data_IF_733992790837
#
_entry.id   IF_733992790837
#
_cell.length_a   1.000
_cell.length_b   1.000
_cell.length_c   1.000
_cell.angle_alpha   90.00
_cell.angle_beta   90.00
_cell.angle_gamma   90.00
#
_symmetry.space_group_name_H-M   'P 1'
#
loop_
_entity.id
_entity.type
_entity.pdbx_description
1 polymer ?
#
# COMPACT_ATOMS: atom_id res chain seq x y z
N UNK A 1 100.09 -9.09 5.24
CA UNK A 1 98.79 -8.96 5.82
C UNK A 1 97.79 -8.22 5.75
N UNK A 2 97.62 -7.47 4.73
CA UNK A 2 96.06 -6.55 4.57
C UNK A 2 95.15 -6.58 5.34
N UNK A 3 94.61 -6.35 6.30
CA UNK A 3 93.26 -6.53 7.26
C UNK A 3 91.91 -5.60 5.97
N UNK A 4 91.60 -6.10 5.44
CA UNK A 4 89.98 -5.56 4.29
C UNK A 4 89.34 -5.03 5.41
N UNK A 5 88.65 -3.88 5.85
CA UNK A 5 87.92 -3.35 6.43
C UNK A 5 86.52 -3.14 5.61
N UNK A 6 85.80 -4.05 5.74
CA UNK A 6 84.70 -4.09 5.06
C UNK A 6 83.49 -3.22 5.75
N UNK A 7 83.56 -1.84 5.48
CA UNK A 7 82.51 -0.49 5.74
C UNK A 7 81.13 -1.69 5.72
N UNK A 8 80.16 -1.41 6.18
CA UNK A 8 78.99 -2.11 5.92
C UNK A 8 78.37 -0.68 6.05
N UNK A 9 78.13 -0.53 4.79
CA UNK A 9 77.19 0.92 4.32
C UNK A 9 75.45 0.73 4.41
N UNK A 10 75.41 1.10 5.91
CA UNK A 10 73.81 0.84 6.42
C UNK A 10 73.01 1.94 5.85
N UNK A 11 73.10 2.75 4.10
CA UNK A 11 72.17 3.17 3.65
C UNK A 11 71.57 2.24 2.59
N UNK A 12 70.69 1.34 3.26
CA UNK A 12 69.58 0.13 2.46
C UNK A 12 68.68 1.04 2.05
N UNK A 13 68.50 1.91 1.18
CA UNK A 13 67.27 2.18 0.51
C UNK A 13 66.24 1.63 0.49
N UNK A 14 65.50 0.95 1.19
CA UNK A 14 64.20 0.28 1.34
C UNK A 14 63.27 1.05 0.05
N UNK A 15 63.56 0.28 -1.31
CA UNK A 15 62.53 0.57 -2.02
C UNK A 15 60.91 -0.21 -1.38
N UNK A 16 60.55 1.12 -1.31
CA UNK A 16 58.71 0.97 -1.49
C UNK A 16 58.13 0.24 -2.73
N UNK A 17 58.34 -1.41 -2.09
CA UNK A 17 57.00 -2.12 -3.01
C UNK A 17 55.73 -1.12 -3.45
N UNK A 18 55.64 -1.38 -4.96
CA UNK A 18 54.41 -0.47 -5.35
C UNK A 18 53.11 -0.94 -4.95
N UNK A 19 52.52 -0.44 -4.04
CA UNK A 19 50.85 -1.47 -3.45
C UNK A 19 50.88 -1.77 -4.56
N UNK A 20 50.11 -3.14 -5.05
CA UNK A 20 48.73 -3.79 -5.67
C UNK A 20 48.07 -2.69 -6.10
N UNK A 21 47.42 -1.97 -5.69
CA UNK A 21 46.96 -0.71 -6.10
C UNK A 21 47.52 0.15 -7.19
N UNK A 22 48.35 0.51 -6.69
CA UNK A 22 49.23 1.43 -7.71
C UNK A 22 49.67 0.73 -8.65
N UNK A 23 49.64 -0.55 -8.80
CA UNK A 23 50.43 -0.92 -10.11
C UNK A 23 48.99 -1.22 -11.04
N UNK A 24 47.85 -1.87 -10.34
CA UNK A 24 46.33 -1.43 -11.35
C UNK A 24 46.21 -0.15 -11.67
N UNK A 25 46.07 0.72 -11.07
CA UNK A 25 46.01 2.37 -11.14
C UNK A 25 46.69 2.54 -12.11
N UNK A 26 47.97 2.08 -12.56
CA UNK A 26 49.13 2.73 -13.48
C UNK A 26 48.80 1.72 -14.46
N UNK A 27 48.48 0.95 -14.53
CA UNK A 27 48.05 -0.31 -15.69
C UNK A 27 46.71 0.37 -16.20
N UNK A 28 45.99 0.66 -15.96
CA UNK A 28 44.85 1.45 -16.57
C UNK A 28 44.91 2.84 -16.86
N UNK A 29 45.96 3.49 -16.41
CA UNK A 29 46.24 4.67 -17.71
C UNK A 29 47.24 4.76 -18.15
N UNK A 30 47.94 3.44 -18.28
CA UNK A 30 48.48 3.14 -19.88
C UNK A 30 47.82 2.63 -21.10
N UNK A 31 46.21 2.59 -20.68
CA UNK A 31 45.43 2.20 -21.92
C UNK A 31 44.93 3.73 -22.02
N UNK A 32 45.02 3.61 -23.75
CA UNK A 32 44.97 5.18 -24.32
C UNK A 32 42.77 5.30 -24.57
N UNK A 33 42.34 4.09 -24.41
CA UNK A 33 40.85 4.58 -24.12
C UNK A 33 40.57 5.13 -22.50
N UNK A 34 41.10 4.61 -21.78
CA UNK A 34 40.97 5.28 -20.39
C UNK A 34 41.34 6.60 -20.27
N UNK A 35 42.64 6.91 -20.68
CA UNK A 35 42.30 8.57 -20.92
C UNK A 35 41.44 9.62 -21.92
N UNK A 36 40.86 8.52 -22.61
CA UNK A 36 40.04 9.49 -23.32
C UNK A 36 38.43 9.32 -22.14
N UNK A 37 38.25 8.45 -22.15
CA UNK A 37 37.18 8.17 -21.46
C UNK A 37 37.21 9.18 -19.74
N UNK A 38 38.36 9.28 -19.22
CA UNK A 38 38.41 10.15 -18.12
C UNK A 38 38.40 11.53 -18.72
N UNK A 39 38.90 11.87 -20.25
CA UNK A 39 38.79 13.43 -20.25
C UNK A 39 37.26 13.83 -20.96
N UNK A 40 36.40 12.59 -21.24
CA UNK A 40 35.18 13.33 -21.55
C UNK A 40 34.56 12.95 -20.42
N UNK A 41 34.52 11.85 -19.61
CA UNK A 41 33.93 11.52 -18.29
C UNK A 41 33.82 12.71 -17.25
N UNK A 42 35.39 13.35 -16.96
CA UNK A 42 35.27 14.57 -16.01
C UNK A 42 34.66 15.64 -16.35
N UNK A 43 34.81 16.22 -17.51
CA UNK A 43 33.40 17.51 -18.09
C UNK A 43 32.18 16.92 -17.93
N UNK A 44 32.15 15.98 -18.32
CA UNK A 44 30.57 15.57 -18.45
C UNK A 44 30.16 15.52 -17.11
N UNK A 45 30.56 14.80 -16.35
CA UNK A 45 30.31 14.81 -15.05
C UNK A 45 29.79 16.52 -13.92
N UNK A 46 31.07 16.97 -14.56
CA UNK A 46 31.03 18.45 -13.95
C UNK A 46 29.98 19.35 -14.70
N UNK A 47 29.74 19.35 -16.16
CA UNK A 47 28.43 19.57 -16.90
C UNK A 47 27.05 18.87 -15.87
N UNK A 48 26.93 17.54 -15.83
CA UNK A 48 25.92 17.31 -15.26
C UNK A 48 25.83 17.74 -13.70
N UNK A 49 27.05 18.08 -12.69
CA UNK A 49 26.88 18.07 -11.76
C UNK A 49 26.11 19.52 -11.73
N UNK A 50 27.16 20.89 -12.59
CA UNK A 50 26.37 22.26 -12.49
C UNK A 50 25.12 22.10 -12.97
N UNK A 51 24.49 21.34 -14.18
CA UNK A 51 23.18 21.11 -14.98
C UNK A 51 22.10 20.65 -13.39
N UNK A 52 22.56 20.00 -12.56
CA UNK A 52 21.86 19.83 -11.20
C UNK A 52 21.58 21.10 -10.47
N UNK A 53 23.23 21.64 -10.61
CA UNK A 53 22.79 23.23 -9.64
C UNK A 53 22.32 24.00 -10.42
N UNK A 54 21.91 24.34 -11.31
CA UNK A 54 21.47 25.25 -11.98
C UNK A 54 20.12 24.87 -12.50
N UNK A 55 19.91 24.31 -12.78
CA UNK A 55 17.99 23.54 -13.08
C UNK A 55 17.95 22.96 -11.95
N UNK A 56 16.86 24.09 -11.24
CA UNK A 56 15.80 23.51 -10.20
C UNK A 56 15.50 22.35 -10.76
N UNK A 57 15.37 21.07 -10.18
CA UNK A 57 14.97 19.68 -10.80
C UNK A 57 13.72 19.58 -9.79
N UNK A 58 13.92 20.11 -8.70
CA UNK A 58 12.64 20.47 -7.92
C UNK A 58 11.44 21.42 -8.87
N UNK A 59 11.62 22.35 -9.27
CA UNK A 59 10.46 22.90 -10.04
C UNK A 59 9.96 21.80 -11.22
N UNK A 60 10.79 21.44 -11.74
CA UNK A 60 10.38 20.57 -13.03
C UNK A 60 9.58 19.07 -12.32
N UNK A 61 9.95 18.83 -11.34
CA UNK A 61 9.26 17.06 -10.71
C UNK A 61 7.84 18.19 -9.92
N UNK A 62 7.79 19.89 -9.68
CA UNK A 62 6.36 20.13 -8.80
C UNK A 62 5.37 20.46 -9.51
N UNK A 63 6.46 21.12 -11.28
CA UNK A 63 5.07 21.32 -12.15
C UNK A 63 4.56 19.85 -13.17
N UNK A 64 5.43 18.92 -13.17
CA UNK A 64 4.78 17.49 -13.68
C UNK A 64 3.72 17.12 -12.65
N UNK A 65 4.10 16.91 -11.48
CA UNK A 65 3.26 16.81 -10.31
C UNK A 65 1.94 17.62 -10.23
N UNK A 66 2.20 18.83 -10.34
CA UNK A 66 0.96 19.41 -10.36
C UNK A 66 -0.12 19.49 -11.82
N UNK A 67 0.98 19.35 -12.87
CA UNK A 67 0.20 19.26 -14.18
C UNK A 67 -0.82 17.59 -13.84
N UNK A 68 -0.15 16.94 -13.14
CA UNK A 68 -0.82 15.28 -13.11
C UNK A 68 -1.87 15.32 -12.00
N UNK A 69 -1.78 16.24 -10.95
CA UNK A 69 -3.40 16.61 -9.90
C UNK A 69 -4.08 16.91 -10.83
N UNK A 70 -3.94 18.54 -11.31
CA UNK A 70 -4.47 19.46 -12.48
C UNK A 70 -5.57 18.15 -13.23
N UNK A 71 -5.00 17.77 -13.80
CA UNK A 71 -5.20 17.06 -14.97
C UNK A 71 -6.01 15.82 -14.25
N UNK A 72 -5.85 15.53 -13.06
CA UNK A 72 -6.50 14.20 -12.29
C UNK A 72 -7.96 14.35 -11.56
N UNK A 73 -7.67 16.46 -11.09
CA UNK A 73 -8.56 16.86 -10.62
C UNK A 73 -9.50 17.27 -11.25
N UNK A 74 -9.06 17.91 -12.97
CA UNK A 74 -10.37 18.10 -13.90
C UNK A 74 -10.93 16.82 -14.18
N UNK A 75 -10.38 15.23 -14.01
CA UNK A 75 -11.59 14.50 -14.66
C UNK A 75 -12.08 14.25 -13.15
N UNK A 76 -11.58 14.27 -12.32
CA UNK A 76 -12.65 14.03 -10.83
C UNK A 76 -14.10 14.89 -11.08
N UNK A 77 -13.98 15.70 -10.99
CA UNK A 77 -14.56 17.12 -11.18
C UNK A 77 -15.76 16.42 -12.59
N UNK A 78 -15.69 15.91 -13.80
CA UNK A 78 -16.88 15.40 -14.30
C UNK A 78 -17.67 14.98 -13.76
N UNK A 79 -19.22 15.50 -14.09
CA UNK A 79 -20.00 15.02 -13.43
C UNK A 79 -20.88 13.38 -14.01
N UNK A 80 -20.23 12.85 -14.55
CA UNK A 80 -20.08 11.83 -15.31
C UNK A 80 -19.14 10.35 -13.94
N UNK A 81 -18.36 11.20 -14.08
CA UNK A 81 -17.68 10.49 -12.65
C UNK A 81 -18.09 10.79 -10.59
N UNK A 82 -19.17 11.26 -10.78
CA UNK A 82 -19.38 11.75 -9.73
C UNK A 82 -20.62 10.50 -8.67
N UNK A 83 -20.28 10.05 -7.61
CA UNK A 83 -21.40 9.41 -7.42
C UNK A 83 -22.67 10.21 -6.67
N UNK A 84 -23.95 9.67 -7.27
CA UNK A 84 -25.06 10.74 -7.18
C UNK A 84 -25.95 10.03 -6.70
N UNK A 85 -26.14 8.67 -6.47
CA UNK A 85 -27.08 7.67 -5.66
C UNK A 85 -26.34 6.37 -4.92
N UNK A 86 -26.71 6.21 -3.98
CA UNK A 86 -25.89 5.07 -3.07
C UNK A 86 -27.52 3.71 -3.09
N UNK A 87 -27.61 2.87 -4.13
CA UNK A 87 -27.89 1.48 -4.08
C UNK A 87 -27.53 0.35 -3.26
N UNK A 88 -28.13 0.07 -2.24
CA UNK A 88 -27.60 -1.22 -1.66
C UNK A 88 -28.84 -2.32 -1.34
N UNK A 89 -28.04 -3.51 -1.71
CA UNK A 89 -28.81 -4.43 -2.42
C UNK A 89 -28.97 -5.48 -0.96
N UNK A 90 -29.43 -5.61 0.13
CA UNK A 90 -29.35 -7.08 0.79
C UNK A 90 -30.93 -7.65 0.94
N UNK A 91 -31.17 -8.49 2.09
CA UNK A 91 -32.44 -9.44 2.17
C UNK A 91 -33.25 -8.48 3.22
N UNK A 92 -32.37 -8.15 4.39
CA UNK A 92 -33.04 -7.49 5.45
C UNK A 92 -33.20 -6.16 5.33
N UNK A 93 -34.38 -5.40 5.36
CA UNK A 93 -34.74 -3.75 5.66
C UNK A 93 -33.80 -3.18 6.68
N UNK A 94 -33.82 -3.59 7.54
CA UNK A 94 -32.81 -3.56 9.03
C UNK A 94 -31.71 -3.24 8.69
N UNK A 95 -30.87 -4.24 8.07
CA UNK A 95 -29.61 -4.27 7.39
C UNK A 95 -29.84 -3.30 7.01
N UNK A 96 -30.07 -2.66 5.53
CA UNK A 96 -30.17 -1.53 4.64
C UNK A 96 -29.80 -0.31 5.11
N UNK A 97 -31.08 -0.14 6.44
CA UNK A 97 -30.84 0.92 6.89
C UNK A 97 -29.52 1.25 8.08
N UNK A 98 -29.18 0.33 9.33
CA UNK A 98 -28.16 0.01 9.68
C UNK A 98 -27.12 0.43 8.30
N UNK A 99 -26.91 -0.15 7.40
CA UNK A 99 -25.40 0.14 6.52
C UNK A 99 -26.05 1.41 6.11
N UNK A 100 -26.63 2.34 5.87
CA UNK A 100 -27.44 3.64 4.81
C UNK A 100 -27.14 4.73 6.04
N UNK A 101 -26.88 4.55 7.44
CA UNK A 101 -26.58 5.06 8.19
C UNK A 101 -24.76 5.30 8.84
N UNK A 102 -24.52 4.45 8.28
CA UNK A 102 -23.01 3.92 8.47
C UNK A 102 -22.05 4.52 7.55
N UNK A 103 -22.56 5.04 6.47
CA UNK A 103 -22.16 5.32 5.74
C UNK A 103 -22.28 6.79 5.33
N UNK A 104 -21.51 8.10 5.81
CA UNK A 104 -21.53 9.35 6.12
C UNK A 104 -21.03 9.74 4.34
N UNK A 105 -21.42 9.47 3.38
CA UNK A 105 -21.31 10.48 1.75
C UNK A 105 -22.34 11.21 1.66
N UNK A 106 -21.84 12.42 2.03
CA UNK A 106 -22.32 13.55 1.22
C UNK A 106 -22.12 13.89 0.08
N UNK A 107 -23.48 13.18 -1.05
CA UNK A 107 -24.06 13.21 -2.21
C UNK A 107 -23.91 14.66 -2.99
N UNK A 108 -22.93 14.91 -4.26
CA UNK A 108 -22.84 14.21 -4.83
C UNK A 108 -21.56 14.19 -4.44
N UNK A 109 -20.23 13.24 -4.81
CA UNK A 109 -18.91 12.90 -4.23
C UNK A 109 -18.09 12.24 -5.42
N UNK A 110 -17.12 12.93 -5.30
CA UNK A 110 -16.09 12.19 -7.30
C UNK A 110 -15.65 10.72 -6.29
N UNK A 111 -15.80 9.94 -7.19
CA UNK A 111 -15.81 8.72 -7.35
C UNK A 111 -14.09 8.43 -6.84
N UNK A 112 -13.30 9.04 -7.23
CA UNK A 112 -11.95 8.35 -6.82
C UNK A 112 -11.43 9.42 -5.50
N UNK A 113 -12.17 9.91 -4.82
CA UNK A 113 -12.35 10.42 -3.41
C UNK A 113 -13.24 9.12 -2.31
N UNK A 114 -14.10 8.54 -3.28
CA UNK A 114 -14.68 7.47 -2.24
C UNK A 114 -13.47 6.42 -1.66
N UNK A 115 -13.16 5.93 -0.88
CA UNK A 115 -12.22 5.23 -0.54
C UNK A 115 -13.19 3.83 -0.63
N UNK A 116 -13.96 2.80 -1.43
CA UNK A 116 -14.40 1.49 -1.69
C UNK A 116 -14.19 0.69 -0.57
N UNK A 117 -12.73 0.83 -0.03
CA UNK A 117 -12.01 -0.39 0.61
C UNK A 117 -12.53 0.16 1.91
N UNK A 118 -12.38 1.08 2.56
CA UNK A 118 -12.92 1.11 4.18
C UNK A 118 -14.47 1.13 3.83
N UNK A 119 -15.22 1.54 3.43
CA UNK A 119 -16.61 1.39 3.06
C UNK A 119 -17.10 -0.25 3.82
N UNK A 120 -16.27 -0.60 2.62
CA UNK A 120 -16.19 -2.50 2.81
C UNK A 120 -16.08 -3.28 3.98
N UNK A 121 -15.28 -2.93 4.50
CA UNK A 121 -14.11 -3.36 5.71
C UNK A 121 -15.43 -2.55 7.06
N UNK A 122 -16.09 -1.48 6.74
CA UNK A 122 -16.58 -1.02 7.98
C UNK A 122 -17.98 -1.73 7.77
N UNK A 123 -18.38 -2.35 6.52
CA UNK A 123 -19.49 -3.18 6.52
C UNK A 123 -19.16 -4.43 7.31
N UNK A 124 -18.19 -4.78 6.32
CA UNK A 124 -17.68 -6.73 6.79
C UNK A 124 -17.77 -6.30 8.76
N UNK A 125 -17.45 -5.36 9.01
CA UNK A 125 -17.89 -5.63 10.60
C UNK A 125 -18.91 -5.96 11.65
N UNK A 126 -19.97 -5.61 10.80
CA UNK A 126 -21.14 -6.18 10.68
C UNK A 126 -21.24 -7.57 11.03
N UNK A 127 -21.42 -8.39 12.34
CA UNK A 127 -21.74 -9.97 12.48
C UNK A 127 -22.80 -10.50 11.74
N UNK A 128 -23.86 -9.67 10.96
CA UNK A 128 -24.47 -10.45 10.20
C UNK A 128 -24.21 -10.08 8.68
N UNK A 129 -23.08 -9.61 8.35
CA UNK A 129 -22.61 -9.72 7.00
C UNK A 129 -21.28 -10.72 7.31
N UNK A 130 -21.92 -11.59 6.40
CA UNK A 130 -21.15 -12.70 5.14
C UNK A 130 -19.94 -12.13 4.20
N UNK A 131 -20.23 -11.24 3.23
CA UNK A 131 -19.17 -10.35 2.74
C UNK A 131 -19.98 -9.46 1.94
N UNK A 132 -19.08 -8.41 1.56
CA UNK A 132 -19.75 -6.97 0.77
C UNK A 132 -19.16 -7.23 -0.70
N UNK A 133 -19.58 -6.65 -1.60
CA UNK A 133 -19.05 -6.34 -2.70
C UNK A 133 -19.76 -4.59 -3.16
N UNK A 134 -18.46 -3.92 -3.34
CA UNK A 134 -18.81 -2.85 -3.09
C UNK A 134 -17.97 -1.95 -4.72
N UNK A 135 -18.87 -1.55 -5.36
CA UNK A 135 -18.60 -0.78 -6.58
C UNK A 135 -18.97 0.39 -7.27
N UNK A 136 -18.47 1.26 -8.01
CA UNK A 136 -19.48 2.22 -8.54
C UNK A 136 -19.56 1.93 -9.94
N UNK A 137 -21.20 1.89 -10.21
CA UNK A 137 -21.25 1.27 -11.85
C UNK A 137 -21.69 2.85 -12.42
N UNK A 138 -22.13 2.62 -13.88
CA UNK A 138 -22.22 3.41 -14.67
C UNK A 138 -23.73 4.28 -14.84
N UNK A 139 -23.54 5.61 -14.69
CA UNK A 139 -24.96 6.91 -14.26
C UNK A 139 -24.29 7.09 -12.61
N UNK A 140 -22.91 7.03 -12.19
CA UNK A 140 -22.45 7.38 -10.57
C UNK A 140 -23.28 7.15 -9.62
N UNK A 141 -23.63 5.77 -9.85
CA UNK A 141 -24.12 4.86 -9.01
C UNK A 141 -23.23 3.98 -7.50
N UNK A 142 -23.39 4.11 -6.78
CA UNK A 142 -22.39 3.61 -5.45
C UNK A 142 -23.19 2.34 -5.83
N UNK A 143 -23.18 1.01 -5.89
CA UNK A 143 -23.82 -0.48 -5.48
C UNK A 143 -22.98 -0.62 -4.19
N UNK A 144 -23.62 -1.43 -3.80
CA UNK A 144 -23.41 -2.04 -2.39
C UNK A 144 -24.15 -3.30 -2.24
N UNK A 145 -23.51 -4.29 -2.53
CA UNK A 145 -24.68 -5.82 -2.64
C UNK A 145 -24.12 -6.62 -1.32
N UNK A 146 -24.53 -6.80 -0.45
CA UNK A 146 -24.45 -7.50 1.05
C UNK A 146 -24.60 -8.82 0.92
N UNK A 147 -24.18 -9.95 0.77
CA UNK A 147 -24.32 -11.18 1.50
C UNK A 147 -24.42 -11.57 2.92
N UNK A 148 -25.52 -11.52 3.67
CA UNK A 148 -26.18 -11.69 4.85
C UNK A 148 -25.33 -13.59 5.09
N UNK A 149 -25.32 -13.34 6.71
CA UNK A 149 -24.76 -14.80 7.26
C UNK A 149 -26.42 -15.32 7.56
N UNK A 150 -26.66 -16.32 7.19
CA UNK A 150 -28.38 -16.88 7.47
C UNK A 150 -27.76 -17.64 8.94
N UNK A 151 -28.75 -17.47 10.00
CA UNK A 151 -28.66 -18.45 11.24
C UNK A 151 -28.72 -19.67 11.20
N UNK A 152 -28.12 -20.37 11.63
CA UNK A 152 -28.29 -22.03 11.49
C UNK A 152 -28.92 -22.62 12.77
N UNK A 153 -28.30 -22.18 13.93
CA UNK A 153 -28.42 -22.41 15.07
C UNK A 153 -28.72 -21.27 16.51
N UNK A 154 -29.97 -21.27 17.13
CA UNK A 154 -29.27 -20.71 18.69
C UNK A 154 -28.35 -21.28 19.27
N UNK A 155 -27.34 -20.36 20.25
CA UNK A 155 -26.46 -20.86 20.74
C UNK A 155 -27.08 -20.25 22.48
N UNK A 156 -27.56 -20.91 23.32
CA UNK A 156 -27.50 -20.37 24.52
C UNK A 156 -26.18 -20.95 25.46
N UNK A 157 -25.44 -19.80 26.03
CA UNK A 157 -24.36 -19.70 26.95
C UNK A 157 -24.82 -18.75 28.12
N UNK A 158 -23.75 -19.03 29.07
CA UNK A 158 -24.31 -17.82 30.19
C UNK A 158 -24.61 -16.50 30.14
N UNK A 159 -23.86 -15.90 28.75
CA UNK A 159 -24.47 -14.45 28.66
C UNK A 159 -25.53 -14.36 28.17
N UNK A 160 -26.23 -15.31 27.41
CA UNK A 160 -27.74 -15.16 26.43
C UNK A 160 -27.84 -16.13 25.38
N UNK A 161 -28.57 -15.47 24.99
CA UNK A 161 -28.92 -16.25 23.45
C UNK A 161 -28.54 -15.85 22.30
N UNK A 162 -27.94 -16.44 21.21
CA UNK A 162 -27.26 -15.75 19.98
C UNK A 162 -27.22 -16.57 19.25
N UNK A 163 -27.06 -16.00 17.78
CA UNK A 163 -27.51 -16.70 16.39
C UNK A 163 -25.81 -17.22 16.04
N UNK A 164 -25.91 -18.25 15.40
CA UNK A 164 -24.68 -18.44 15.06
C UNK A 164 -24.77 -19.25 13.27
N UNK A 165 -24.13 -19.33 12.38
CA UNK A 165 -24.01 -19.72 11.37
C UNK A 165 -23.93 -21.20 11.11
N UNK A 166 -23.87 -21.68 10.14
CA UNK A 166 -23.40 -23.10 9.99
C UNK A 166 -21.59 -23.17 9.85
N UNK A 167 -21.30 -22.33 9.96
CA UNK A 167 -19.49 -21.85 10.43
C UNK A 167 -19.01 -21.91 11.84
N UNK A 168 -19.74 -21.74 12.45
CA UNK A 168 -19.98 -21.57 14.02
C UNK A 168 -19.47 -20.21 14.02
N UNK A 169 -19.98 -19.12 13.41
CA UNK A 169 -19.90 -17.67 13.19
C UNK A 169 -20.78 -16.57 13.73
N UNK A 170 -20.53 -16.30 14.83
CA UNK A 170 -22.22 -14.66 15.12
C UNK A 170 -22.58 -14.39 14.64
N UNK A 171 -23.69 -14.25 14.57
CA UNK A 171 -24.78 -13.73 13.51
C UNK A 171 -25.14 -12.38 14.31
N UNK A 172 -25.98 -12.89 15.36
CA UNK A 172 -26.58 -11.74 15.96
C UNK A 172 -27.13 -12.20 17.53
N UNK A 173 -27.85 -11.52 18.48
CA UNK A 173 -28.14 -11.98 20.08
C UNK A 173 -29.63 -12.03 19.56
N UNK A 174 -30.52 -12.51 20.20
CA UNK A 174 -31.71 -12.49 20.41
C UNK A 174 -32.53 -13.07 22.05
N UNK A 175 -32.93 -12.00 22.26
CA UNK A 175 -33.85 -11.61 23.53
C UNK A 175 -34.75 -13.36 24.08
N UNK A 176 -35.35 -13.55 22.72
CA UNK A 176 -36.24 -14.88 22.81
C UNK A 176 -36.31 -16.17 22.02
N UNK A 177 -36.51 -17.06 22.48
CA UNK A 177 -36.32 -17.97 21.20
C UNK A 177 -37.44 -18.18 20.48
N UNK A 178 -38.54 -17.95 20.86
CA UNK A 178 -39.59 -17.72 20.06
C UNK A 178 -39.44 -16.85 18.58
N UNK A 179 -38.68 -15.76 18.86
CA UNK A 179 -38.11 -15.01 17.60
C UNK A 179 -37.56 -16.10 16.17
N UNK A 180 -36.83 -16.98 17.00
CA UNK A 180 -36.24 -18.14 15.63
C UNK A 180 -36.64 -19.11 15.96
N UNK A 181 -37.85 -19.47 16.35
CA UNK A 181 -38.49 -20.85 16.79
C UNK A 181 -37.91 -22.25 15.37
N UNK A 182 -38.04 -21.83 14.42
CA UNK A 182 -37.27 -22.62 12.96
C UNK A 182 -35.65 -22.89 13.19
N UNK A 183 -34.76 -22.20 14.13
CA UNK A 183 -33.88 -22.52 14.26
C UNK A 183 -33.07 -23.68 15.04
N UNK A 184 -32.26 -24.37 14.95
CA UNK A 184 -31.98 -25.56 15.83
C UNK A 184 -31.30 -24.70 17.40
N UNK A 185 -31.20 -25.17 17.98
CA UNK A 185 -31.10 -25.15 19.17
C UNK A 185 -30.18 -26.00 19.92
N UNK A 186 -28.69 -25.27 20.32
CA UNK A 186 -27.45 -26.00 20.62
C UNK A 186 -27.28 -25.40 22.30
N UNK A 187 -27.09 -25.90 23.09
CA UNK A 187 -26.52 -25.65 24.47
C UNK A 187 -24.84 -25.95 24.59
N UNK A 188 -24.69 -25.22 25.58
CA UNK A 188 -22.95 -26.02 25.87
C UNK A 188 -21.47 -24.31 26.35
N UNK A 189 -21.03 -25.05 26.58
CA UNK A 189 -19.78 -23.81 27.23
C UNK A 189 -18.99 -24.10 26.32
N UNK A 190 -18.43 -23.56 25.20
CA UNK A 190 -17.85 -23.21 24.03
C UNK A 190 -17.89 -23.77 22.97
N UNK A 191 -18.57 -22.83 22.24
CA UNK A 191 -17.95 -22.42 20.79
C UNK A 191 -17.64 -21.51 20.19
N UNK A 192 -16.29 -20.82 20.56
CA UNK A 192 -15.57 -20.44 20.17
C UNK A 192 -15.11 -20.61 18.59
#
# INVERSE_FOLDING_TARGET
MQSVNFRMDANRRVDPAPSRLTYKFQRLWLLRGFRVLIKVAIPLFMFLVVAVFYFPIQKTLDDLSSTLSKTIDSLADRPELSVKLVSIETISPNLEKTVRDMIPVNLPISGFDLDLNDIRKTIEKLASVKSVDVRVVAGGILKINIQERLPKFVWRNPKGLFLIDEEGTLVGEIKNRVQRSEVLFLTGIGAN
#
